data_IF_874810934435
#
_entry.id   IF_874810934435
#
_cell.length_a   1.000
_cell.length_b   1.000
_cell.length_c   1.000
_cell.angle_alpha   90.00
_cell.angle_beta   90.00
_cell.angle_gamma   90.00
#
_symmetry.space_group_name_H-M   'P 1'
#
loop_
_entity.id
_entity.type
_entity.pdbx_description
1 polymer ?
#
# COMPACT_ATOMS: atom_id res chain seq x y z
N UNK A 1 -12.90 5.53 8.23
CA UNK A 1 -11.30 5.06 7.49
C UNK A 1 -11.17 3.75 6.83
N UNK A 2 -10.63 3.71 5.61
CA UNK A 2 -10.87 2.20 4.53
C UNK A 2 -9.37 1.49 5.48
N UNK A 3 -9.94 0.26 5.77
CA UNK A 3 -8.84 -0.39 6.24
C UNK A 3 -7.13 -1.36 5.80
N UNK A 4 -7.55 -0.79 4.47
CA UNK A 4 -6.59 -0.33 3.45
C UNK A 4 -5.14 -0.15 3.74
N UNK A 5 -4.11 -0.20 3.18
CA UNK A 5 -2.91 0.27 4.13
C UNK A 5 -1.77 0.06 2.67
N UNK A 6 -1.03 0.40 2.28
CA UNK A 6 0.23 0.44 1.42
C UNK A 6 1.52 0.98 2.31
N UNK A 7 2.40 -0.14 2.55
CA UNK A 7 3.40 0.12 3.50
C UNK A 7 4.71 0.09 2.49
N UNK A 8 5.51 0.50 2.80
CA UNK A 8 7.10 1.07 1.80
C UNK A 8 8.00 1.41 2.60
N UNK A 9 8.90 0.17 2.44
CA UNK A 9 9.95 0.28 3.19
C UNK A 9 9.63 0.65 4.81
N UNK A 10 8.58 0.28 5.66
CA UNK A 10 8.52 0.51 6.98
C UNK A 10 7.61 1.51 6.80
N UNK A 11 7.07 2.73 6.10
CA UNK A 11 6.68 3.80 6.63
C UNK A 11 5.07 2.86 5.83
N UNK A 12 3.81 3.57 6.07
CA UNK A 12 2.44 3.06 5.84
C UNK A 12 1.65 4.17 5.37
N UNK A 13 0.90 4.18 4.49
CA UNK A 13 -0.12 5.07 4.17
C UNK A 13 -1.52 4.35 4.23
N UNK A 14 -2.88 5.37 4.25
CA UNK A 14 -3.96 5.01 3.87
C UNK A 14 -4.60 4.46 2.95
N UNK A 15 -5.13 3.69 2.05
CA UNK A 15 -5.23 3.70 0.83
C UNK A 15 -7.19 3.91 0.70
N UNK A 16 -7.57 4.73 -0.41
CA UNK A 16 -9.45 4.76 -0.49
C UNK A 16 -9.65 3.18 -1.00
N UNK A 17 -11.20 2.77 -0.35
CA UNK A 17 -11.28 1.91 -1.31
C UNK A 17 -11.25 1.78 -2.58
N UNK A 18 -12.08 2.98 -3.09
CA UNK A 18 -12.24 3.61 -4.70
C UNK A 18 -10.91 3.50 -5.41
N UNK A 19 -9.83 3.54 -4.81
CA UNK A 19 -8.36 3.47 -5.60
C UNK A 19 -7.83 2.10 -5.50
N UNK A 20 -8.10 1.53 -4.39
CA UNK A 20 -7.00 0.45 -3.99
C UNK A 20 -6.79 -0.67 -4.96
N UNK A 21 -7.32 -1.12 -5.73
CA UNK A 21 -7.07 -2.09 -7.16
C UNK A 21 -6.26 -1.22 -7.85
N UNK A 22 -6.47 0.11 -7.73
CA UNK A 22 -5.23 0.76 -8.95
C UNK A 22 -4.36 1.20 -8.26
N UNK A 23 -3.97 1.12 -6.89
CA UNK A 23 -2.77 1.62 -6.22
C UNK A 23 -1.74 0.10 -6.17
N UNK A 24 -2.93 -0.80 -5.90
CA UNK A 24 -2.19 -2.35 -6.04
C UNK A 24 -1.53 -2.45 -7.04
N UNK A 25 -1.80 -2.48 -8.55
CA UNK A 25 -1.35 -2.52 -9.78
C UNK A 25 -0.65 -1.76 -10.31
N UNK A 26 -0.86 -0.14 -9.42
CA UNK A 26 1.05 0.50 -9.57
C UNK A 26 1.95 -0.04 -9.21
N UNK A 27 1.47 -0.04 -7.68
CA UNK A 27 3.08 -1.04 -6.94
C UNK A 27 3.63 -1.89 -7.71
N UNK A 28 2.86 -2.70 -7.75
CA UNK A 28 2.95 -4.46 -8.19
C UNK A 28 3.69 -3.95 -9.96
N UNK A 29 3.53 -2.67 -10.47
CA UNK A 29 4.13 -2.30 -12.02
C UNK A 29 5.77 -1.43 -11.60
N UNK A 30 5.39 -1.01 -10.44
CA UNK A 30 6.83 -0.09 -10.13
C UNK A 30 7.61 -1.08 -9.02
N UNK A 31 7.12 -1.79 -8.92
CA UNK A 31 8.32 -3.11 -7.66
C UNK A 31 8.86 -4.03 -9.42
N UNK A 32 7.68 -4.25 -10.36
CA UNK A 32 8.03 -5.57 -11.29
C UNK A 32 9.30 -4.75 -12.14
N UNK A 33 8.57 -4.15 -13.14
CA UNK A 33 9.15 -3.02 -14.08
C UNK A 33 11.13 -1.97 -13.48
N UNK A 34 10.73 -1.44 -12.39
CA UNK A 34 11.37 -0.74 -11.66
C UNK A 34 10.98 0.67 -11.97
N UNK A 35 9.55 1.07 -12.27
CA UNK A 35 9.52 2.48 -13.23
C UNK A 35 9.24 3.28 -11.37
N UNK A 36 9.27 4.48 -11.75
CA UNK A 36 8.46 5.46 -10.65
C UNK A 36 7.15 5.64 -11.32
N UNK A 37 6.00 5.75 -10.73
CA UNK A 37 4.61 5.97 -9.73
C UNK A 37 4.11 6.85 -9.37
N UNK A 38 2.93 7.71 -9.35
CA UNK A 38 2.58 8.40 -8.41
C UNK A 38 1.28 7.69 -7.76
N UNK A 39 0.84 7.30 -6.57
CA UNK A 39 0.31 6.86 -6.01
C UNK A 39 -0.51 8.02 -5.34
N UNK A 40 -2.30 7.78 -5.14
CA UNK A 40 -2.84 8.44 -4.61
C UNK A 40 -2.88 7.68 -3.08
N UNK A 41 -2.85 8.42 -1.97
CA UNK A 41 -2.65 7.58 -0.33
C UNK A 41 -3.55 8.65 0.25
N UNK A 42 -3.35 8.43 1.58
CA UNK A 42 -3.95 8.86 2.69
C UNK A 42 -2.34 9.04 3.50
N UNK A 43 -2.64 10.16 4.28
CA UNK A 43 -1.86 10.43 5.86
C UNK A 43 -2.61 9.69 6.74
N UNK A 44 -2.07 9.45 8.10
CA UNK A 44 -2.30 9.30 9.31
C UNK A 44 -3.70 9.82 9.68
N UNK A 45 -3.68 11.04 9.52
CA UNK A 45 -5.09 12.04 9.68
C UNK A 45 -6.39 11.78 8.90
N UNK A 46 -5.98 10.84 7.72
CA UNK A 46 -7.06 10.79 6.80
C UNK A 46 -6.69 11.87 5.38
N UNK A 47 -6.21 12.70 5.34
CA UNK A 47 -5.84 13.64 3.90
C UNK A 47 -5.42 13.04 2.80
N UNK A 48 -5.41 13.46 1.74
CA UNK A 48 -4.96 13.10 0.62
C UNK A 48 -3.26 13.28 0.30
N UNK A 49 -2.72 12.51 0.07
CA UNK A 49 -0.99 13.08 -0.84
C UNK A 49 -1.21 12.11 -2.06
N UNK A 50 0.30 12.44 -2.57
CA UNK A 50 0.69 11.68 -3.45
C UNK A 50 2.07 11.12 -3.30
N UNK A 51 2.34 9.75 -2.74
CA UNK A 51 3.23 8.86 -2.72
C UNK A 51 4.00 8.81 -4.17
N UNK A 52 5.36 9.44 -4.16
CA UNK A 52 6.01 8.68 -5.32
C UNK A 52 6.80 7.90 -5.20
N UNK A 53 6.29 6.11 -5.60
CA UNK A 53 6.92 5.09 -5.75
C UNK A 53 7.76 4.98 -7.01
N UNK A 54 9.21 4.42 -6.28
CA UNK A 54 10.80 4.26 -6.91
C UNK A 54 10.87 2.89 -7.06
N UNK A 55 10.91 1.74 -7.92
CA UNK A 55 10.32 0.68 -7.48
C UNK A 55 12.08 -0.16 -7.71
N UNK A 56 12.69 0.80 -8.89
CA UNK A 56 14.01 0.50 -8.70
C UNK A 56 15.01 0.81 -7.28
N UNK A 57 14.66 1.26 -5.85
CA UNK A 57 15.11 2.16 -4.60
C UNK A 57 14.23 1.34 -4.19
N UNK A 58 12.69 1.50 -3.93
CA UNK A 58 12.57 0.45 -2.91
C UNK A 58 12.47 -1.48 -2.74
N UNK A 59 13.10 -1.16 -1.50
CA UNK A 59 13.22 -2.61 -0.98
C UNK A 59 12.02 -3.52 -0.71
N UNK A 60 11.24 -3.20 -0.34
CA UNK A 60 9.70 -3.75 -0.15
C UNK A 60 8.32 -3.15 0.09
N UNK A 61 7.53 -3.57 -0.88
CA UNK A 61 6.11 -2.81 -0.82
C UNK A 61 5.35 -4.28 -0.29
N UNK A 62 3.96 -3.72 0.64
CA UNK A 62 2.96 -4.70 0.76
C UNK A 62 1.65 -3.36 0.79
N UNK A 63 0.94 -3.99 -0.38
CA UNK A 63 -0.37 -4.01 0.32
C UNK A 63 -1.36 -4.81 0.79
N UNK A 64 -1.59 -4.13 2.18
CA UNK A 64 -2.98 -4.75 2.74
C UNK A 64 -4.12 -4.17 2.24
N UNK A 65 -5.20 -5.31 1.89
CA UNK A 65 -6.31 -5.29 1.49
C UNK A 65 -7.39 -4.80 2.50
N UNK A 66 -7.03 -5.20 3.94
CA UNK A 66 -7.96 -5.32 5.04
C UNK A 66 -8.93 -6.49 4.85
N UNK A 67 -8.28 -7.76 4.36
CA UNK A 67 -9.45 -8.84 3.83
C UNK A 67 -8.76 -9.88 5.45
N UNK A 68 -7.59 -8.98 6.04
CA UNK A 68 -7.16 -10.61 7.14
C UNK A 68 -7.51 -10.10 8.68
N UNK A 69 -8.26 -10.60 9.13
CA UNK A 69 -8.19 -10.92 10.63
C UNK A 69 -6.68 -11.88 10.64
N UNK A 70 -5.85 -11.56 11.44
CA UNK A 70 -5.01 -11.98 11.69
C UNK A 70 -5.41 -13.82 11.74
N UNK A 71 -4.70 -14.90 11.28
CA UNK A 71 -5.09 -16.07 11.88
C UNK A 71 -4.75 -16.25 13.33
N UNK A 72 -6.10 -15.49 14.52
CA UNK A 72 -6.06 -15.99 15.77
C UNK A 72 -5.75 -17.22 15.97
N UNK A 73 -4.75 -17.62 16.34
CA UNK A 73 -4.26 -19.18 17.37
C UNK A 73 -4.93 -19.88 16.63
N UNK A 74 -4.06 -20.95 16.35
CA UNK A 74 -3.96 -22.42 16.53
C UNK A 74 -4.87 -22.70 18.13
N UNK A 75 -5.43 -23.37 18.33
CA UNK A 75 -5.78 -24.01 19.36
C UNK A 75 -5.20 -25.46 20.01
N UNK A 76 -3.91 -25.00 20.75
CA UNK A 76 -3.49 -26.10 21.75
C UNK A 76 -4.02 -26.85 22.24
#
# INVERSE_FOLDING_TARGET
MSDKQLTVDGRSWGVEDAQAAEVNRAVQQAMTDGVVVALPVLKEDGSPVTLYLNGKLATTAVFDNGAGGRPTEIPG
#
